data_IF_958988395681
#
_entry.id   IF_958988395681
#
_cell.length_a   1.000
_cell.length_b   1.000
_cell.length_c   1.000
_cell.angle_alpha   90.00
_cell.angle_beta   90.00
_cell.angle_gamma   90.00
#
_symmetry.space_group_name_H-M   'P 1'
#
loop_
_entity.id
_entity.type
_entity.pdbx_description
1 polymer ?
#
# COMPACT_ATOMS: atom_id res chain seq x y z
N UNK A 1 -14.54 24.00 2.05
CA UNK A 1 -15.82 22.63 2.33
C UNK A 1 -15.05 21.59 1.81
N UNK A 2 -14.30 21.48 1.07
CA UNK A 2 -13.54 20.10 0.44
C UNK A 2 -12.86 19.20 1.96
N UNK A 3 -12.05 20.37 2.41
CA UNK A 3 -11.53 19.32 4.03
C UNK A 3 -12.34 18.88 4.91
N UNK A 4 -13.58 19.49 4.98
CA UNK A 4 -14.64 19.56 6.11
C UNK A 4 -15.40 18.33 5.89
N UNK A 5 -15.40 18.04 4.50
CA UNK A 5 -16.19 16.19 3.78
C UNK A 5 -15.02 15.30 3.51
N UNK A 6 -13.73 15.53 3.91
CA UNK A 6 -12.92 14.56 4.09
C UNK A 6 -12.90 14.35 5.35
N UNK A 7 -12.59 15.41 6.25
CA UNK A 7 -12.99 15.01 7.68
C UNK A 7 -13.95 14.10 8.14
N UNK A 8 -15.02 14.85 7.51
CA UNK A 8 -16.57 13.77 7.83
C UNK A 8 -16.39 12.11 7.51
N UNK A 9 -15.56 11.82 6.27
CA UNK A 9 -15.32 10.72 5.82
C UNK A 9 -14.48 9.96 6.63
N UNK A 10 -13.68 10.38 7.20
CA UNK A 10 -12.48 9.98 7.60
C UNK A 10 -13.28 9.48 9.05
N UNK A 11 -13.94 10.56 10.16
CA UNK A 11 -14.66 10.61 11.57
C UNK A 11 -15.45 9.14 11.39
N UNK A 12 -16.28 9.29 9.91
CA UNK A 12 -17.09 7.89 9.62
C UNK A 12 -16.70 6.14 9.75
N UNK A 13 -15.19 6.67 9.27
CA UNK A 13 -14.27 4.97 8.88
C UNK A 13 -13.47 5.18 10.35
N UNK A 14 -13.18 5.76 11.22
CA UNK A 14 -12.17 5.24 12.19
C UNK A 14 -12.62 4.24 13.44
N UNK A 15 -14.31 4.38 13.88
CA UNK A 15 -14.86 3.55 14.78
C UNK A 15 -15.70 2.78 14.41
N UNK A 16 -15.79 1.39 14.06
CA UNK A 16 -16.68 0.17 13.55
C UNK A 16 -18.03 0.31 14.51
N UNK A 17 -17.96 0.67 15.59
CA UNK A 17 -18.86 0.46 17.13
C UNK A 17 -20.03 1.80 16.50
N UNK A 18 -19.42 3.07 15.62
CA UNK A 18 -20.55 4.14 16.02
C UNK A 18 -21.43 4.05 15.59
N UNK A 19 -22.31 4.42 15.84
CA UNK A 19 -23.96 4.22 15.17
C UNK A 19 -24.34 5.04 13.86
N UNK A 20 -22.47 5.73 13.32
CA UNK A 20 -23.33 6.36 12.55
C UNK A 20 -21.81 5.96 11.33
N UNK A 21 -21.44 4.77 11.85
CA UNK A 21 -19.81 4.23 11.39
C UNK A 21 -20.32 3.96 9.62
N UNK A 22 -19.32 4.28 8.48
CA UNK A 22 -19.54 3.55 7.64
C UNK A 22 -18.45 2.53 7.25
N UNK A 23 -18.06 2.16 8.48
CA UNK A 23 -17.06 0.74 7.86
C UNK A 23 -18.06 -0.55 8.15
N UNK A 24 -17.51 -1.19 6.95
CA UNK A 24 -18.29 -2.24 6.43
C UNK A 24 -19.12 -2.15 5.28
N UNK A 25 -19.57 -0.58 5.34
CA UNK A 25 -20.23 -0.26 3.93
C UNK A 25 -19.53 -0.45 2.38
N UNK A 26 -20.26 -0.77 1.30
CA UNK A 26 -19.84 -0.08 0.07
C UNK A 26 -19.95 1.48 -0.38
N UNK A 27 -18.47 1.83 -0.66
CA UNK A 27 -18.75 3.09 -0.94
C UNK A 27 -17.78 3.56 -2.05
N UNK A 28 -17.90 4.45 -3.01
CA UNK A 28 -17.77 4.51 -3.99
C UNK A 28 -17.11 6.28 -3.99
N UNK A 29 -15.88 6.20 -4.16
CA UNK A 29 -15.47 7.67 -4.00
C UNK A 29 -14.48 7.56 -5.73
N UNK A 30 -15.52 7.31 -6.82
CA UNK A 30 -14.93 7.17 -7.94
C UNK A 30 -14.57 8.35 -8.39
N UNK A 31 -13.47 8.62 -8.71
CA UNK A 31 -13.10 10.37 -9.60
C UNK A 31 -13.13 11.47 -8.17
N UNK A 32 -13.55 10.92 -7.50
CA UNK A 32 -12.67 11.93 -5.80
C UNK A 32 -11.64 12.12 -5.78
N UNK A 33 -11.52 13.81 -4.94
CA UNK A 33 -10.26 14.39 -4.65
C UNK A 33 -10.14 14.30 -3.46
N UNK A 34 -8.61 14.03 -2.93
CA UNK A 34 -8.70 13.89 -1.44
C UNK A 34 -7.18 14.56 -1.30
N UNK A 35 -6.48 14.69 0.01
CA UNK A 35 -5.33 15.64 0.10
C UNK A 35 -5.52 15.22 1.69
N UNK A 36 -4.42 15.49 2.29
CA UNK A 36 -3.65 15.48 3.50
C UNK A 36 -4.06 14.21 4.54
N UNK A 37 -4.42 14.20 5.82
CA UNK A 37 -4.51 13.04 6.43
C UNK A 37 -6.15 12.62 6.44
N UNK A 38 -6.06 12.32 5.20
CA UNK A 38 -8.04 11.81 4.58
C UNK A 38 -8.01 10.38 5.36
N UNK A 39 -7.26 9.95 5.71
CA UNK A 39 -7.60 8.33 5.96
C UNK A 39 -6.69 7.55 7.24
N UNK A 40 -6.54 8.48 7.78
CA UNK A 40 -5.87 7.69 9.57
C UNK A 40 -6.28 7.47 9.94
N UNK A 41 -5.97 6.26 10.74
CA UNK A 41 -6.57 5.30 11.07
C UNK A 41 -8.26 4.79 10.71
N UNK A 42 -8.13 4.69 9.59
CA UNK A 42 -9.82 4.36 8.67
C UNK A 42 -9.85 3.02 8.79
N UNK A 43 -10.81 2.06 9.34
CA UNK A 43 -11.23 0.88 9.36
C UNK A 43 -12.05 0.71 8.05
N UNK A 44 -11.17 -0.44 7.49
CA UNK A 44 -11.96 -0.83 6.36
C UNK A 44 -12.16 -2.30 6.05
N UNK A 45 -13.29 -2.67 6.88
CA UNK A 45 -13.58 -3.84 7.86
C UNK A 45 -14.78 -4.59 6.14
N UNK A 46 -15.09 -4.58 5.86
CA UNK A 46 -16.21 -4.92 5.00
C UNK A 46 -16.83 -4.18 3.63
N UNK A 47 -17.53 -4.46 3.32
CA UNK A 47 -17.84 -4.12 1.93
C UNK A 47 -17.19 -3.94 0.92
N UNK A 48 -17.47 -2.94 -0.21
CA UNK A 48 -16.25 -2.86 -1.52
C UNK A 48 -16.41 -1.32 -1.51
N UNK A 49 -14.94 -1.03 -1.28
CA UNK A 49 -14.61 0.23 -0.97
C UNK A 49 -14.28 1.04 -2.77
N UNK A 50 -14.62 1.55 -3.50
CA UNK A 50 -13.97 2.26 -4.54
C UNK A 50 -13.04 3.60 -4.61
N UNK A 51 -12.49 3.96 -5.15
CA UNK A 51 -11.28 4.78 -5.31
C UNK A 51 -10.74 4.98 -7.08
N UNK A 52 -11.70 4.65 -7.87
CA UNK A 52 -11.44 4.14 -9.14
C UNK A 52 -10.93 5.28 -10.16
N UNK A 53 -9.81 5.92 -10.18
CA UNK A 53 -9.64 6.95 -10.90
C UNK A 53 -9.65 8.35 -9.90
N UNK A 54 -9.51 7.82 -8.63
CA UNK A 54 -9.29 9.00 -7.66
C UNK A 54 -8.00 9.77 -7.51
N UNK A 55 -7.85 10.88 -7.33
CA UNK A 55 -6.90 11.56 -7.66
C UNK A 55 -6.79 12.04 -5.70
N UNK A 56 -5.45 11.85 -5.80
CA UNK A 56 -4.74 12.25 -4.38
C UNK A 56 -3.84 13.30 -4.49
N UNK A 57 -3.70 14.21 -3.51
CA UNK A 57 -2.54 15.02 -3.85
C UNK A 57 -2.23 16.03 -2.64
N UNK A 58 -1.10 16.81 -2.89
CA UNK A 58 -0.71 17.55 -1.79
C UNK A 58 -0.66 16.35 -0.37
N UNK A 59 -0.01 15.67 -0.36
CA UNK A 59 0.14 14.74 0.73
C UNK A 59 -1.25 13.61 1.28
N UNK A 60 -1.02 12.28 1.05
CA UNK A 60 -2.08 11.46 1.36
C UNK A 60 -1.52 10.82 3.21
N UNK A 61 -2.48 10.75 4.06
CA UNK A 61 -2.19 9.71 4.92
C UNK A 61 -3.47 8.63 5.40
N UNK A 62 -3.30 7.24 5.10
CA UNK A 62 -3.46 6.38 5.65
C UNK A 62 -2.66 5.36 6.49
N UNK A 63 -2.02 6.21 7.14
CA UNK A 63 -1.24 5.89 8.84
C UNK A 63 -2.13 5.44 9.69
N UNK A 64 -1.67 3.99 10.07
CA UNK A 64 -2.43 3.42 10.84
C UNK A 64 -3.85 2.58 10.28
N UNK A 65 -4.28 2.31 9.16
CA UNK A 65 -5.41 2.30 8.81
C UNK A 65 -5.26 0.39 8.83
N UNK A 66 -6.56 0.24 8.65
CA UNK A 66 -6.26 -0.85 8.97
C UNK A 66 -7.65 -1.64 7.21
N UNK A 67 -7.07 -3.01 6.86
CA UNK A 67 -8.02 -3.59 6.12
C UNK A 67 -8.16 -4.74 5.85
N UNK A 68 -9.41 -5.11 6.43
CA UNK A 68 -9.47 -6.11 7.37
C UNK A 68 -10.42 -7.18 7.17
N UNK A 69 -10.85 -6.89 5.95
CA UNK A 69 -12.84 -6.78 5.30
C UNK A 69 -12.75 -6.51 3.72
N UNK A 70 -13.64 -7.48 3.00
CA UNK A 70 -14.15 -6.10 1.43
C UNK A 70 -12.94 -6.45 0.84
N UNK A 71 -13.40 -5.30 -0.41
CA UNK A 71 -12.57 -4.84 -1.31
C UNK A 71 -11.81 -3.71 -1.45
N UNK A 72 -10.95 -2.95 -1.88
CA UNK A 72 -10.36 -1.88 -1.94
C UNK A 72 -9.38 -1.40 -2.86
N UNK A 73 -10.19 -0.72 -3.73
CA UNK A 73 -9.81 -0.50 -5.09
C UNK A 73 -9.48 0.92 -5.42
N UNK A 74 -7.99 1.04 -5.63
CA UNK A 74 -7.09 2.32 -6.20
C UNK A 74 -6.89 2.10 -7.72
N UNK A 75 -7.81 1.46 -8.27
CA UNK A 75 -7.61 1.00 -9.70
C UNK A 75 -7.51 2.28 -10.37
N UNK A 76 -6.25 2.63 -10.93
CA UNK A 76 -5.71 3.86 -11.62
C UNK A 76 -6.21 5.32 -10.97
N UNK A 77 -6.14 4.90 -9.93
CA UNK A 77 -6.04 5.96 -8.54
C UNK A 77 -4.58 6.82 -8.95
N UNK A 78 -4.41 8.28 -8.97
CA UNK A 78 -3.14 9.25 -9.19
C UNK A 78 -2.96 9.52 -7.61
N UNK A 79 -1.54 9.00 -7.11
CA UNK A 79 -0.96 9.99 -5.87
C UNK A 79 0.26 10.64 -6.42
N UNK A 80 -0.31 12.12 -6.34
CA UNK A 80 0.41 12.88 -6.91
C UNK A 80 1.06 14.21 -6.02
N UNK A 81 1.88 14.55 -5.80
CA UNK A 81 2.31 15.72 -5.29
C UNK A 81 2.39 15.33 -3.35
N UNK A 82 3.38 15.98 -2.54
CA UNK A 82 3.19 15.12 -1.32
C UNK A 82 3.77 13.66 -0.87
N UNK A 83 3.82 13.93 0.24
CA UNK A 83 3.99 12.14 0.99
C UNK A 83 2.81 11.18 0.83
N UNK A 84 3.09 10.45 0.71
CA UNK A 84 1.97 9.27 0.64
C UNK A 84 2.34 8.34 1.13
N UNK A 85 1.97 7.80 2.81
CA UNK A 85 1.87 7.67 3.98
C UNK A 85 1.11 6.58 4.47
N UNK A 86 1.32 5.00 4.08
CA UNK A 86 0.46 3.84 4.46
C UNK A 86 1.40 2.99 6.00
N UNK A 87 2.22 4.37 6.67
CA UNK A 87 3.01 3.76 7.79
C UNK A 87 1.96 3.35 8.80
N UNK A 88 2.81 1.97 9.53
CA UNK A 88 1.98 1.06 10.25
C UNK A 88 0.12 0.66 9.68
N UNK A 89 -0.19 0.55 8.46
CA UNK A 89 -1.18 -0.25 7.79
C UNK A 89 -1.12 -1.66 7.97
N UNK A 90 -2.14 -2.26 8.44
CA UNK A 90 -2.22 -3.52 8.19
C UNK A 90 -3.25 -3.66 7.44
N UNK A 91 -2.96 -5.37 6.56
CA UNK A 91 -3.45 -5.29 5.37
C UNK A 91 -4.27 -6.86 5.81
N UNK A 92 -5.11 -7.39 6.56
CA UNK A 92 -5.58 -8.33 7.10
C UNK A 92 -6.38 -9.43 6.90
N UNK A 93 -7.32 -8.60 5.33
CA UNK A 93 -8.21 -9.68 5.04
C UNK A 93 -8.88 -8.71 3.41
N UNK A 94 -9.67 -9.43 2.93
CA UNK A 94 -9.88 -8.85 1.34
C UNK A 94 -8.81 -8.66 0.37
N UNK A 95 -9.10 -7.74 -1.00
CA UNK A 95 -8.62 -7.47 -1.60
C UNK A 95 -7.97 -6.24 -1.29
N UNK A 96 -6.53 -5.35 -1.75
CA UNK A 96 -6.40 -3.99 -1.78
C UNK A 96 -5.37 -4.11 -3.41
N UNK A 97 -6.33 -3.64 -3.63
CA UNK A 97 -5.50 -3.34 -5.60
C UNK A 97 -5.46 -1.94 -5.86
N UNK A 98 -4.38 -1.80 -5.97
CA UNK A 98 -3.67 -0.25 -6.86
C UNK A 98 -3.43 -0.69 -8.37
N UNK A 99 -4.14 -2.03 -9.05
CA UNK A 99 -3.76 -1.92 -10.71
C UNK A 99 -3.92 -0.66 -11.14
N UNK A 100 -2.67 -0.39 -12.31
CA UNK A 100 -2.54 0.52 -12.62
C UNK A 100 -2.90 2.01 -12.19
N UNK A 101 -2.38 2.09 -11.17
CA UNK A 101 -1.93 3.49 -9.83
C UNK A 101 -0.82 4.06 -10.34
N UNK A 102 -1.08 5.28 -10.51
CA UNK A 102 0.82 6.08 -10.38
C UNK A 102 0.77 7.05 -8.96
N UNK A 103 1.74 6.65 -8.92
CA UNK A 103 2.22 7.01 -7.97
C UNK A 103 3.34 8.08 -8.12
N UNK A 104 3.38 9.92 -8.06
CA UNK A 104 4.28 10.34 -8.33
C UNK A 104 4.55 11.81 -7.76
N UNK A 105 6.07 12.44 -7.87
CA UNK A 105 5.85 13.70 -6.86
C UNK A 105 6.47 13.73 -5.52
N UNK A 106 6.73 12.67 -4.89
CA UNK A 106 7.54 12.11 -3.94
C UNK A 106 7.07 11.18 -2.87
N UNK A 107 8.18 11.06 -1.73
CA UNK A 107 8.10 9.72 -1.11
C UNK A 107 6.60 9.02 -0.79
N UNK A 108 6.44 7.49 -1.27
CA UNK A 108 5.78 6.71 -0.76
C UNK A 108 6.36 5.37 0.19
N UNK A 109 5.49 5.93 1.38
CA UNK A 109 6.09 4.64 2.16
C UNK A 109 5.15 3.86 2.64
N UNK A 110 5.02 2.57 2.46
CA UNK A 110 4.64 1.53 3.57
C UNK A 110 5.85 1.24 4.77
N UNK A 111 6.03 1.84 5.54
CA UNK A 111 7.34 1.76 6.51
C UNK A 111 5.91 1.24 7.53
N UNK A 112 6.90 0.30 8.47
CA UNK A 112 6.06 -0.75 9.47
C UNK A 112 4.73 -1.68 9.28
N UNK A 113 4.03 -1.47 7.80
CA UNK A 113 2.57 -1.84 7.18
C UNK A 113 3.02 -3.50 7.45
N UNK A 114 1.96 -4.00 7.95
CA UNK A 114 1.97 -5.69 7.81
C UNK A 114 0.96 -6.32 7.35
N UNK A 115 1.39 -6.97 6.50
CA UNK A 115 0.47 -7.73 5.85
C UNK A 115 0.40 -9.31 5.95
N UNK A 116 -1.26 -9.27 6.45
CA UNK A 116 -1.38 -10.79 7.56
C UNK A 116 -2.72 -11.57 6.58
N UNK A 117 -2.79 -11.91 5.58
CA UNK A 117 -3.58 -12.98 4.61
C UNK A 117 -4.63 -12.00 3.76
N UNK A 118 -4.21 -10.49 3.72
CA UNK A 118 -4.68 -10.08 2.20
C UNK A 118 -4.28 -10.47 0.90
N UNK A 119 -5.09 -9.96 0.05
CA UNK A 119 -4.37 -10.13 -1.43
C UNK A 119 -4.03 -8.43 -1.56
N UNK A 120 -2.45 -7.93 -1.62
CA UNK A 120 -2.66 -6.76 -2.06
C UNK A 120 -1.84 -6.49 -3.31
N UNK A 121 -2.14 -5.76 -4.35
CA UNK A 121 -1.68 -6.01 -5.95
C UNK A 121 -1.16 -4.63 -6.10
N UNK A 122 -0.10 -4.75 -6.84
CA UNK A 122 0.36 -3.25 -7.24
C UNK A 122 0.60 -3.58 -8.70
N UNK A 123 0.19 -4.21 -9.67
CA UNK A 123 0.07 -4.76 -10.82
C UNK A 123 -0.06 -4.05 -11.82
N UNK A 124 0.98 -3.63 -12.74
CA UNK A 124 1.31 -2.61 -13.44
C UNK A 124 1.32 -1.18 -13.17
N UNK A 125 0.99 -0.28 -11.62
CA UNK A 125 1.21 0.37 -10.89
C UNK A 125 2.85 0.88 -11.40
N UNK A 126 2.59 2.19 -11.30
CA UNK A 126 4.24 3.31 -11.85
C UNK A 126 4.05 4.05 -10.73
N UNK A 127 5.80 3.73 -10.36
CA UNK A 127 6.53 4.62 -8.95
C UNK A 127 7.44 5.56 -10.06
N UNK A 128 6.67 6.92 -9.79
CA UNK A 128 7.85 7.41 -10.56
C UNK A 128 8.60 9.00 -9.84
N UNK A 129 9.51 8.99 -9.64
CA UNK A 129 10.18 10.54 -8.73
C UNK A 129 10.04 10.64 -7.28
N UNK A 130 11.27 10.86 -6.41
CA UNK A 130 11.11 10.68 -5.42
C UNK A 130 11.77 9.39 -4.73
N UNK A 131 11.34 8.81 -3.34
CA UNK A 131 11.71 7.59 -2.79
C UNK A 131 10.52 6.24 -2.58
N UNK A 132 10.57 5.09 -2.45
CA UNK A 132 9.75 4.34 -2.43
C UNK A 132 10.54 3.46 -0.89
N UNK A 133 8.99 3.70 0.17
CA UNK A 133 9.74 2.95 1.42
C UNK A 133 9.05 1.76 1.64
N UNK A 134 9.44 0.56 1.70
CA UNK A 134 8.86 -0.49 2.45
C UNK A 134 9.63 -1.11 3.62
N UNK A 135 10.28 -0.66 4.50
CA UNK A 135 11.00 -0.46 5.47
C UNK A 135 10.34 -1.17 6.60
N UNK A 136 10.83 -1.97 7.34
CA UNK A 136 10.16 -2.54 8.83
C UNK A 136 8.93 -3.41 8.33
N UNK A 137 9.09 -3.50 6.91
CA UNK A 137 7.43 -4.45 6.78
C UNK A 137 7.60 -6.10 6.79
N UNK A 138 6.44 -6.59 7.54
CA UNK A 138 6.08 -7.52 7.59
C UNK A 138 5.26 -8.36 6.88
N UNK A 139 5.61 -9.44 6.26
CA UNK A 139 4.92 -10.23 5.61
C UNK A 139 4.48 -11.71 6.30
N UNK A 140 3.28 -11.99 7.16
CA UNK A 140 3.37 -13.61 7.21
C UNK A 140 2.18 -14.23 6.48
N UNK A 141 1.16 -13.64 5.72
CA UNK A 141 0.71 -14.58 5.06
C UNK A 141 0.08 -13.94 3.68
N UNK A 142 -0.53 -14.21 3.14
CA UNK A 142 -1.30 -13.78 1.74
C UNK A 142 -0.85 -13.53 0.37
N UNK A 143 -1.31 -12.66 -0.15
CA UNK A 143 0.16 -12.50 -1.43
C UNK A 143 0.17 -10.87 -1.60
N UNK A 144 1.17 -10.52 -1.53
CA UNK A 144 1.94 -9.01 -2.17
C UNK A 144 2.52 -8.94 -3.72
N UNK A 145 1.44 -8.31 -4.63
CA UNK A 145 2.21 -8.66 -5.52
C UNK A 145 2.95 -7.30 -6.15
N UNK A 146 4.04 -7.39 -7.13
CA UNK A 146 4.33 -5.88 -7.71
C UNK A 146 5.02 -6.37 -9.27
N UNK A 147 3.80 -7.34 -10.08
CA UNK A 147 4.10 -7.69 -11.06
C UNK A 147 4.05 -6.65 -12.13
N UNK A 148 4.83 -6.16 -13.42
CA UNK A 148 4.85 -5.24 -14.22
C UNK A 148 4.50 -3.71 -13.78
N UNK A 149 5.87 -3.66 -12.22
CA UNK A 149 5.37 -2.50 -11.74
C UNK A 149 6.53 -1.66 -12.45
N UNK A 150 6.40 -0.50 -12.26
CA UNK A 150 7.56 0.43 -13.16
C UNK A 150 7.97 0.90 -11.85
N UNK A 151 9.61 1.05 -11.51
CA UNK A 151 10.02 1.94 -10.80
C UNK A 151 10.84 2.70 -11.35
N UNK A 152 10.54 4.14 -11.75
CA UNK A 152 12.04 5.31 -12.71
C UNK A 152 12.15 6.26 -11.63
N UNK A 153 13.90 6.29 -11.96
CA UNK A 153 14.35 7.25 -11.27
C UNK A 153 13.88 7.28 -9.68
N UNK A 154 14.32 6.16 -8.94
CA UNK A 154 13.72 5.97 -7.38
C UNK A 154 14.40 5.47 -6.71
N UNK A 155 14.60 5.50 -5.59
CA UNK A 155 15.30 4.39 -4.43
C UNK A 155 13.93 3.94 -3.74
N UNK A 156 14.41 2.03 -3.61
CA UNK A 156 13.81 1.72 -3.36
C UNK A 156 14.08 1.09 -2.29
N UNK A 157 13.54 0.56 -0.56
CA UNK A 157 14.33 0.44 0.07
C UNK A 157 13.17 -0.85 1.33
N UNK A 158 13.68 -2.14 0.97
CA UNK A 158 12.93 -3.35 2.27
C UNK A 158 13.82 -3.42 3.13
N UNK A 159 14.48 -2.33 3.43
CA UNK A 159 15.25 -2.59 4.92
C UNK A 159 14.63 -3.10 5.83
N UNK A 160 15.63 -3.61 7.22
CA UNK A 160 14.50 -4.04 7.93
C UNK A 160 13.28 -5.19 8.02
N UNK A 161 13.05 -5.24 6.36
CA UNK A 161 11.67 -5.89 6.32
C UNK A 161 12.09 -7.69 6.72
N UNK A 162 10.71 -8.37 6.81
CA UNK A 162 10.28 -9.74 7.62
C UNK A 162 9.38 -10.36 6.79
N UNK A 163 9.96 -11.40 6.32
CA UNK A 163 8.95 -11.97 4.93
C UNK A 163 9.05 -13.88 5.91
N UNK A 164 7.88 -13.75 6.59
CA UNK A 164 7.97 -14.82 7.33
C UNK A 164 6.44 -15.82 7.15
N UNK A 165 5.99 -15.77 5.60
CA UNK A 165 4.50 -16.68 5.02
C UNK A 165 4.37 -15.79 4.02
N UNK A 166 3.02 -16.69 3.32
CA UNK A 166 2.68 -16.03 2.64
C UNK A 166 3.62 -15.46 1.14
N UNK A 167 2.89 -14.81 -0.11
CA UNK A 167 4.04 -14.73 -1.26
C UNK A 167 4.06 -13.68 -1.51
N UNK A 168 5.59 -13.20 -2.22
CA UNK A 168 5.65 -11.69 -2.63
C UNK A 168 6.43 -11.80 -3.80
N UNK A 169 5.88 -11.70 -5.01
CA UNK A 169 6.03 -11.57 -6.42
C UNK A 169 6.74 -9.95 -6.78
N UNK A 170 7.59 -9.95 -7.21
CA UNK A 170 8.95 -8.88 -7.35
C UNK A 170 9.11 -8.92 -8.31
N UNK A 171 8.47 -9.16 -9.74
CA UNK A 171 8.65 -9.73 -11.19
C UNK A 171 8.71 -7.97 -11.82
N UNK A 172 9.20 -6.67 -11.01
CA UNK A 172 9.16 -5.28 -11.47
C UNK A 172 10.10 -5.31 -12.84
N UNK A 173 9.85 -3.83 -13.21
CA UNK A 173 10.57 -3.26 -13.62
C UNK A 173 11.07 -2.24 -13.18
N UNK A 174 12.45 -2.42 -13.20
CA UNK A 174 13.46 -1.02 -12.93
C UNK A 174 13.93 -0.50 -13.78
N UNK A 175 14.34 0.83 -13.55
CA UNK A 175 14.79 2.09 -14.13
C UNK A 175 16.30 1.37 -14.37
N UNK A 176 17.32 1.45 -15.31
CA UNK A 176 18.25 1.44 -14.64
C UNK A 176 19.05 2.37 -13.59
N UNK A 177 18.93 3.60 -13.70
CA UNK A 177 19.31 4.55 -12.65
C UNK A 177 18.43 4.44 -11.43
N UNK A 178 17.45 3.29 -11.10
CA UNK A 178 16.79 2.96 -9.95
C UNK A 178 17.76 2.00 -8.82
N UNK A 179 17.45 2.34 -7.69
CA UNK A 179 18.26 1.80 -6.74
C UNK A 179 17.08 0.46 -6.16
N UNK A 180 17.62 -0.09 -5.62
CA UNK A 180 16.89 -1.02 -4.62
C UNK A 180 17.94 -1.66 -3.11
N UNK A 181 17.65 -1.10 -2.01
CA UNK A 181 17.96 -1.98 -0.95
C UNK A 181 17.38 -2.75 0.01
N UNK A 182 18.23 -4.11 0.36
CA UNK A 182 17.70 -4.91 1.53
C UNK A 182 18.22 -5.34 2.59
N UNK A 183 19.19 -4.12 3.27
CA UNK A 183 19.70 -4.04 4.30
C UNK A 183 19.00 -4.84 5.32
N UNK A 184 19.55 -5.62 6.41
CA UNK A 184 18.91 -6.60 7.56
C UNK A 184 17.38 -7.44 7.12
N UNK A 185 16.94 -7.86 6.18
CA UNK A 185 16.55 -8.26 5.88
C UNK A 185 15.75 -9.90 5.83
N UNK A 186 15.07 -10.20 6.87
CA UNK A 186 14.75 -11.76 6.76
C UNK A 186 13.69 -12.12 6.20
N UNK A 187 14.69 -13.37 5.74
CA UNK A 187 13.64 -14.62 4.37
C UNK A 187 13.24 -15.72 5.72
N UNK A 188 11.81 -16.32 6.16
CA UNK A 188 11.70 -17.27 6.55
C UNK A 188 11.35 -18.62 5.53
N UNK A 189 11.94 -19.59 5.84
CA UNK A 189 11.55 -20.68 5.11
C UNK A 189 9.87 -21.11 4.60
N UNK A 190 9.06 -20.46 5.40
CA UNK A 190 7.51 -20.23 5.07
C UNK A 190 7.18 -19.09 3.82
N UNK A 191 7.87 -18.13 3.67
CA UNK A 191 7.86 -18.04 2.86
C UNK A 191 7.94 -17.76 1.16
N UNK A 192 7.75 -17.41 0.25
CA UNK A 192 7.40 -17.71 -1.04
C UNK A 192 7.55 -16.62 -1.50
N UNK A 193 8.92 -16.08 -2.28
CA UNK A 193 9.46 -14.98 -2.76
C UNK A 193 10.03 -15.30 -4.09
N UNK A 194 9.32 -14.83 -5.29
CA UNK A 194 9.69 -14.45 -6.60
C UNK A 194 10.82 -13.09 -7.05
N UNK A 195 12.05 -13.15 -6.98
CA UNK A 195 12.53 -11.95 -7.19
C UNK A 195 12.36 -11.49 -8.56
N UNK A 196 11.88 -11.84 -9.45
CA UNK A 196 12.44 -11.57 -10.46
C UNK A 196 13.74 -11.22 -10.86
N UNK A 197 13.80 -9.91 -11.45
CA UNK A 197 15.39 -9.79 -11.43
C UNK A 197 16.29 -9.15 -10.27
N UNK A 198 15.33 -8.84 -9.44
CA UNK A 198 16.20 -8.26 -8.44
C UNK A 198 17.02 -9.51 -7.59
N UNK A 199 18.36 -9.01 -6.77
CA UNK A 199 18.71 -9.87 -5.62
C UNK A 199 18.14 -10.73 -5.40
N UNK A 200 18.26 -11.88 -5.39
CA UNK A 200 17.38 -13.01 -4.25
C UNK A 200 18.48 -13.01 -3.12
N UNK A 201 17.56 -13.06 -2.00
CA UNK A 201 17.98 -13.32 -0.52
C UNK A 201 16.84 -15.07 -0.28
N UNK A 202 18.28 -15.42 0.20
CA UNK A 202 17.84 -16.82 0.75
C UNK A 202 17.12 -16.98 2.20
N UNK A 203 16.49 -17.70 2.18
CA UNK A 203 16.04 -18.15 3.08
C UNK A 203 16.43 -18.72 4.21
N UNK A 204 16.43 -18.43 5.62
CA UNK A 204 17.21 -18.63 7.00
C UNK A 204 18.50 -18.04 7.27
N UNK A 205 18.86 -16.80 6.26
CA UNK A 205 20.24 -16.40 6.75
C UNK A 205 19.61 -15.84 8.04
N UNK A 206 20.93 -15.10 8.64
CA UNK A 206 20.58 -14.51 10.69
C UNK A 206 20.81 -13.15 9.70
#
# INVERSE_FOLDING_TARGET
MRHSVIRLIRDHLVDPKSTTTWCGLDLDFSGAIFDQEAFVQAQFTGGVVSFYGAQFSDGVSFYGARFTGGGVFFVKAQFTGGEVEFHNARFSGGEVSFLNAEFSGSTVSFSGAEFMGSMVVFNCAQFTGGEAHFRNVRLSSGVVSFEDVEFSGLAISFNDAQFAGGELLLDCLMDPSATVSFENVSVHASANIHWGTLPAIPPNMP
#
